data_IF_576181315030
#
_entry.id   IF_576181315030
#
_cell.length_a   1.000
_cell.length_b   1.000
_cell.length_c   1.000
_cell.angle_alpha   90.00
_cell.angle_beta   90.00
_cell.angle_gamma   90.00
#
_symmetry.space_group_name_H-M   'P 1'
#
loop_
_entity.id
_entity.type
_entity.pdbx_description
1 polymer ?
#
# COMPACT_ATOMS: atom_id res chain seq x y z
N UNK A 1 6.92 -79.07 -25.21
CA UNK A 1 5.68 -77.94 -25.31
C UNK A 1 5.54 -77.05 -25.90
N UNK A 2 5.04 -77.26 -27.15
CA UNK A 2 3.27 -77.05 -27.40
C UNK A 2 3.15 -75.14 -27.29
N UNK A 3 2.54 -74.57 -28.29
CA UNK A 3 2.13 -74.09 -29.18
C UNK A 3 2.29 -73.07 -29.66
N UNK A 4 2.18 -72.73 -31.10
CA UNK A 4 2.06 -72.03 -32.38
C UNK A 4 0.80 -71.09 -32.19
N UNK A 5 0.51 -70.69 -33.63
CA UNK A 5 -0.36 -69.73 -34.03
C UNK A 5 -0.08 -67.97 -33.59
N UNK A 6 -0.46 -67.14 -34.44
CA UNK A 6 -0.76 -66.72 -35.45
C UNK A 6 -1.54 -65.48 -35.53
N UNK A 7 -1.23 -64.83 -36.77
CA UNK A 7 -2.09 -63.83 -37.71
C UNK A 7 -2.80 -62.79 -36.72
N UNK A 8 -2.83 -61.35 -37.95
CA UNK A 8 -3.84 -60.46 -37.99
C UNK A 8 -3.86 -59.34 -37.01
N UNK A 9 -4.29 -57.98 -37.98
CA UNK A 9 -4.36 -57.55 -38.96
C UNK A 9 -4.66 -56.18 -38.69
N UNK A 10 -4.68 -55.34 -39.69
CA UNK A 10 -5.50 -54.13 -40.16
C UNK A 10 -5.51 -52.65 -39.51
N UNK A 11 -5.09 -51.32 -39.94
CA UNK A 11 -5.17 -50.14 -39.43
C UNK A 11 -7.06 -49.57 -39.14
N UNK A 12 -6.92 -48.99 -38.40
CA UNK A 12 -7.51 -47.67 -38.93
C UNK A 12 -7.19 -46.38 -38.36
N UNK A 13 -7.35 -45.00 -39.34
CA UNK A 13 -6.89 -43.82 -38.94
C UNK A 13 -8.14 -43.10 -38.24
N UNK A 14 -8.17 -42.55 -37.43
CA UNK A 14 -9.50 -41.65 -36.53
C UNK A 14 -8.59 -40.40 -36.60
N UNK A 15 -9.48 -39.38 -37.06
CA UNK A 15 -9.46 -38.14 -37.73
C UNK A 15 -8.87 -37.60 -36.29
N UNK A 16 -8.71 -36.39 -36.02
CA UNK A 16 -9.07 -35.41 -34.74
C UNK A 16 -9.33 -34.12 -35.35
N UNK A 17 -11.12 -34.45 -35.28
CA UNK A 17 -11.58 -33.47 -35.99
C UNK A 17 -11.48 -31.84 -34.94
N UNK A 18 -10.72 -31.27 -35.59
CA UNK A 18 -10.63 -29.82 -34.61
C UNK A 18 -11.76 -29.10 -34.59
N UNK A 19 -12.61 -29.30 -33.32
CA UNK A 19 -13.85 -28.88 -33.01
C UNK A 19 -13.41 -27.53 -31.96
N UNK A 20 -13.95 -26.90 -33.02
CA UNK A 20 -13.87 -25.35 -31.92
C UNK A 20 -14.47 -25.46 -30.61
N UNK A 21 -14.09 -25.22 -29.13
CA UNK A 21 -14.86 -25.32 -28.28
C UNK A 21 -15.31 -23.40 -28.30
N UNK A 22 -16.41 -23.45 -28.68
CA UNK A 22 -17.71 -21.89 -28.32
C UNK A 22 -18.46 -22.62 -27.25
N UNK A 23 -18.01 -21.57 -26.10
CA UNK A 23 -19.02 -21.62 -25.11
C UNK A 23 -18.39 -21.69 -23.21
N UNK A 24 -18.53 -20.38 -22.70
CA UNK A 24 -17.81 -20.89 -21.32
C UNK A 24 -19.07 -21.28 -20.41
N UNK A 25 -20.05 -21.88 -20.77
CA UNK A 25 -20.92 -22.38 -19.85
C UNK A 25 -20.92 -24.12 -19.40
N UNK A 26 -20.37 -24.79 -19.75
CA UNK A 26 -20.10 -26.58 -19.39
C UNK A 26 -19.07 -27.03 -18.81
N UNK A 27 -18.50 -26.81 -17.53
CA UNK A 27 -17.51 -26.71 -17.12
C UNK A 27 -17.52 -27.37 -15.64
N UNK A 28 -18.73 -27.55 -15.25
CA UNK A 28 -19.64 -28.34 -14.38
C UNK A 28 -20.15 -29.86 -14.41
N UNK A 29 -19.60 -30.81 -13.86
CA UNK A 29 -19.88 -32.18 -13.79
C UNK A 29 -19.21 -33.50 -15.16
N UNK A 30 -18.43 -33.73 -14.29
CA UNK A 30 -17.99 -35.20 -15.21
C UNK A 30 -16.48 -35.42 -15.43
N UNK A 31 -15.94 -35.95 -14.53
CA UNK A 31 -15.08 -37.73 -15.49
C UNK A 31 -13.97 -37.76 -13.89
N UNK A 32 -14.31 -38.61 -13.27
CA UNK A 32 -13.34 -39.76 -12.62
C UNK A 32 -12.83 -40.79 -14.00
N UNK A 33 -11.49 -40.94 -14.07
CA UNK A 33 -11.05 -42.09 -14.40
C UNK A 33 -9.04 -42.01 -15.13
N UNK A 34 -8.46 -41.91 -14.16
CA UNK A 34 -6.78 -42.56 -14.78
C UNK A 34 -5.97 -41.65 -15.85
N UNK A 35 -5.21 -40.88 -15.41
CA UNK A 35 -3.46 -40.96 -15.64
C UNK A 35 -2.87 -40.09 -14.36
N UNK A 36 -2.13 -40.16 -13.51
CA UNK A 36 -1.30 -39.65 -12.90
C UNK A 36 -0.47 -38.76 -13.29
N UNK A 37 -0.60 -37.56 -13.48
CA UNK A 37 0.13 -36.32 -13.76
C UNK A 37 0.14 -35.40 -12.43
N UNK A 38 1.01 -35.63 -11.51
CA UNK A 38 1.20 -34.65 -10.18
C UNK A 38 1.41 -33.30 -10.39
N UNK A 39 -0.08 -32.78 -11.08
CA UNK A 39 -0.41 -31.00 -11.04
C UNK A 39 -0.32 -30.59 -9.69
N UNK A 40 1.13 -30.18 -9.53
CA UNK A 40 0.94 -29.21 -8.21
C UNK A 40 -0.20 -28.46 -7.78
N UNK A 41 -1.39 -28.71 -7.55
CA UNK A 41 -2.59 -27.32 -7.37
C UNK A 41 -1.19 -26.25 -6.42
N UNK A 42 -0.78 -25.43 -6.92
CA UNK A 42 -0.58 -24.20 -6.46
C UNK A 42 -2.12 -23.39 -5.77
N UNK A 43 -2.61 -23.67 -4.91
CA UNK A 43 -3.28 -23.08 -4.16
C UNK A 43 -3.46 -21.74 -4.51
N UNK A 44 -4.24 -21.00 -5.12
CA UNK A 44 -4.00 -19.13 -4.73
C UNK A 44 -4.23 -18.55 -3.58
N UNK A 45 -3.19 -18.48 -2.55
CA UNK A 45 -3.16 -17.91 -1.29
C UNK A 45 -4.05 -17.01 -1.34
N UNK A 46 -5.60 -16.97 -0.08
CA UNK A 46 -6.00 -15.51 -0.45
C UNK A 46 -4.85 -14.71 0.07
N UNK A 47 -4.82 -13.51 -1.06
CA UNK A 47 -4.14 -12.42 -0.26
C UNK A 47 -4.93 -11.44 -0.06
N UNK A 48 -4.88 -11.24 1.46
CA UNK A 48 -5.81 -10.68 2.84
C UNK A 48 -5.46 -9.21 2.30
N UNK A 49 -6.55 -8.69 1.27
CA UNK A 49 -6.35 -7.32 1.59
C UNK A 49 -6.79 -6.82 2.54
N UNK A 50 -5.85 -6.52 3.56
CA UNK A 50 -5.72 -5.72 4.75
C UNK A 50 -6.07 -4.50 4.11
N UNK A 51 -6.81 -3.39 5.29
CA UNK A 51 -7.63 -2.05 4.60
C UNK A 51 -6.92 -1.45 5.19
N UNK A 52 -6.38 -0.66 4.26
CA UNK A 52 -5.08 0.49 4.51
C UNK A 52 -6.27 1.81 5.45
N UNK A 53 -5.44 1.62 7.02
CA UNK A 53 -6.08 2.69 7.73
C UNK A 53 -6.02 4.17 7.28
N UNK A 54 -6.84 4.89 7.40
CA UNK A 54 -6.98 6.25 7.09
C UNK A 54 -7.72 6.93 8.25
N UNK A 55 -7.25 8.58 7.82
CA UNK A 55 -7.62 9.67 9.09
C UNK A 55 -6.91 8.87 10.46
N UNK A 56 -7.36 9.18 11.82
CA UNK A 56 -6.97 8.23 13.20
C UNK A 56 -6.53 6.92 12.88
N UNK A 57 -7.48 6.45 12.47
CA UNK A 57 -6.68 5.22 12.46
C UNK A 57 -5.84 4.42 11.80
N UNK A 58 -5.07 5.40 11.22
CA UNK A 58 -3.57 5.47 10.65
C UNK A 58 -2.31 5.30 11.47
N UNK A 59 -1.75 4.25 12.13
CA UNK A 59 -0.39 4.79 12.76
C UNK A 59 0.16 6.27 12.59
N UNK A 60 0.44 6.50 10.98
CA UNK A 60 0.75 7.69 10.68
C UNK A 60 0.06 9.18 10.41
N UNK A 61 -0.98 8.49 11.34
CA UNK A 61 -1.44 9.81 11.39
C UNK A 61 -1.55 11.05 12.64
N UNK A 62 -1.05 11.99 12.63
CA UNK A 62 -0.61 13.09 13.81
C UNK A 62 0.42 13.81 13.49
N UNK A 63 0.89 14.11 14.25
CA UNK A 63 2.32 15.60 14.65
C UNK A 63 3.27 14.94 15.44
N UNK A 64 4.66 15.27 14.97
CA UNK A 64 5.53 14.71 15.11
C UNK A 64 6.71 15.65 15.28
N UNK A 65 7.46 15.66 16.18
CA UNK A 65 9.15 16.65 16.66
C UNK A 65 9.52 15.61 15.76
N UNK A 66 10.46 17.00 14.53
CA UNK A 66 11.56 16.91 13.81
C UNK A 66 12.74 16.91 14.47
N UNK A 67 14.11 16.24 14.90
CA UNK A 67 15.34 17.01 15.57
C UNK A 67 15.79 17.74 14.81
N UNK A 68 15.71 17.73 13.35
CA UNK A 68 16.62 18.22 12.53
C UNK A 68 15.72 19.62 12.21
N UNK A 69 14.84 20.22 12.69
CA UNK A 69 14.01 21.40 12.89
C UNK A 69 13.37 21.55 14.27
N UNK A 70 14.18 21.64 15.31
CA UNK A 70 13.29 21.85 16.67
C UNK A 70 12.29 23.11 16.69
N UNK A 71 11.39 22.62 17.38
CA UNK A 71 10.23 23.65 17.72
C UNK A 71 9.64 23.62 16.22
N UNK A 72 9.66 23.04 15.22
CA UNK A 72 9.19 23.14 13.93
C UNK A 72 8.12 21.60 14.14
N UNK A 73 7.06 21.28 14.16
CA UNK A 73 6.15 20.38 13.99
C UNK A 73 5.63 20.22 12.55
N UNK A 74 6.05 18.52 12.55
CA UNK A 74 5.47 18.35 11.36
C UNK A 74 4.27 17.54 11.35
N UNK A 75 3.15 17.70 10.44
CA UNK A 75 1.82 17.47 10.51
C UNK A 75 1.47 15.72 9.48
N UNK A 76 1.36 14.77 9.59
CA UNK A 76 0.88 13.98 8.91
C UNK A 76 -0.74 13.82 8.86
N UNK A 77 -1.48 13.77 7.57
CA UNK A 77 -2.40 13.47 7.44
C UNK A 77 -3.03 12.31 6.80
N UNK A 78 -3.10 10.87 7.41
CA UNK A 78 -3.77 9.68 6.27
C UNK A 78 -4.62 10.19 5.78
N UNK A 79 -5.35 10.46 4.09
CA UNK A 79 -6.34 10.57 3.70
C UNK A 79 -6.46 9.18 2.68
N UNK A 80 -8.36 8.69 2.58
CA UNK A 80 -8.70 7.72 1.68
C UNK A 80 -7.72 8.16 0.32
N UNK A 81 -7.62 7.27 -0.59
CA UNK A 81 -7.96 7.56 -1.93
C UNK A 81 -8.79 8.40 -2.79
N UNK A 82 -8.54 9.18 -4.05
CA UNK A 82 -9.67 9.91 -4.68
C UNK A 82 -10.63 9.22 -5.55
N UNK A 83 -11.43 9.41 -5.17
CA UNK A 83 -12.76 8.09 -6.10
C UNK A 83 -12.65 8.32 -7.65
N UNK A 84 -12.32 7.59 -8.28
CA UNK A 84 -12.44 7.31 -9.75
C UNK A 84 -13.34 7.25 -10.39
N UNK A 85 -13.50 7.50 -11.65
CA UNK A 85 -14.76 7.66 -12.44
C UNK A 85 -15.37 6.14 -12.76
N UNK A 86 -14.73 4.81 -12.18
CA UNK A 86 -14.89 3.86 -12.50
C UNK A 86 -15.88 3.67 -11.27
N UNK A 87 -15.82 4.65 -9.97
CA UNK A 87 -16.70 4.22 -9.01
C UNK A 87 -15.45 3.14 -7.89
N UNK A 88 -14.68 3.02 -8.15
CA UNK A 88 -13.30 2.28 -7.59
C UNK A 88 -12.62 3.65 -6.91
N UNK A 89 -12.31 3.34 -5.39
CA UNK A 89 -11.72 4.39 -4.68
C UNK A 89 -10.16 4.46 -4.96
N UNK A 90 -9.28 5.06 -5.45
CA UNK A 90 -7.81 5.04 -5.23
C UNK A 90 -6.87 4.11 -3.91
N UNK A 91 -6.06 4.25 -3.98
CA UNK A 91 -4.89 3.84 -3.01
C UNK A 91 -5.32 5.23 -1.82
N UNK A 92 -4.95 5.01 -0.46
CA UNK A 92 -4.98 6.18 0.25
C UNK A 92 -3.52 6.65 0.22
N UNK A 93 -3.38 7.95 0.22
CA UNK A 93 -2.26 8.86 0.66
C UNK A 93 -2.10 9.38 2.14
N UNK A 94 -0.52 9.88 2.22
CA UNK A 94 -0.56 10.75 3.18
C UNK A 94 -0.17 12.31 2.79
N UNK A 95 -0.64 13.33 3.02
CA UNK A 95 -0.07 14.92 3.38
C UNK A 95 0.38 14.86 4.49
N UNK A 96 1.68 15.27 4.03
CA UNK A 96 2.89 15.84 5.07
C UNK A 96 2.98 17.33 4.82
N UNK A 97 2.91 18.31 5.73
CA UNK A 97 2.90 19.52 6.58
C UNK A 97 3.78 19.68 6.85
N UNK A 98 5.17 20.90 7.18
CA UNK A 98 5.56 21.44 7.76
C UNK A 98 6.47 22.76 7.73
N UNK A 99 7.08 22.99 8.67
CA UNK A 99 7.65 24.08 8.61
C UNK A 99 9.36 23.79 8.85
N UNK A 100 9.75 24.64 8.31
CA UNK A 100 12.00 24.31 8.60
C UNK A 100 12.09 25.45 9.34
N UNK A 101 11.33 27.01 9.54
CA UNK A 101 12.33 28.39 10.10
C UNK A 101 10.74 28.83 10.44
N UNK A 102 10.98 29.68 11.86
CA UNK A 102 9.91 30.67 11.88
C UNK A 102 9.06 29.75 13.12
N UNK A 103 9.53 29.12 13.71
CA UNK A 103 8.66 28.19 14.62
C UNK A 103 8.11 28.53 16.27
N UNK A 104 8.86 29.33 16.07
CA UNK A 104 8.79 30.29 17.40
C UNK A 104 7.21 31.22 17.19
N UNK A 105 7.08 31.90 15.76
CA UNK A 105 5.93 32.11 15.56
C UNK A 105 5.46 31.87 14.24
N UNK A 106 4.70 30.60 14.18
CA UNK A 106 4.19 30.16 13.36
C UNK A 106 3.41 30.68 12.22
N UNK A 107 3.34 30.93 10.90
CA UNK A 107 2.60 31.68 10.01
C UNK A 107 2.83 30.22 8.94
N UNK A 108 0.73 30.54 8.28
CA UNK A 108 1.15 29.77 7.41
C UNK A 108 1.63 29.68 5.81
N UNK A 109 2.15 30.92 5.34
CA UNK A 109 3.07 31.23 4.58
C UNK A 109 3.79 30.40 4.15
N UNK A 110 4.82 29.98 5.59
CA UNK A 110 5.83 29.26 5.77
C UNK A 110 5.60 27.22 5.99
N UNK A 111 4.56 27.33 5.93
CA UNK A 111 4.08 25.62 5.98
C UNK A 111 3.85 25.60 4.20
N UNK A 112 5.29 24.29 3.95
CA UNK A 112 4.95 23.43 2.83
C UNK A 112 4.13 22.43 3.14
N UNK A 113 3.62 21.53 1.84
CA UNK A 113 2.46 20.48 1.80
C UNK A 113 3.67 19.36 0.81
N UNK A 114 3.65 18.11 1.16
CA UNK A 114 4.29 16.99 0.46
C UNK A 114 3.18 15.89 -0.05
N UNK A 115 3.37 15.05 -0.99
CA UNK A 115 2.77 13.71 -1.08
C UNK A 115 3.59 12.66 -0.20
N UNK A 116 2.95 11.43 0.23
CA UNK A 116 2.87 10.49 0.68
C UNK A 116 2.62 9.21 0.43
N UNK A 117 3.26 7.94 -0.15
CA UNK A 117 2.23 6.78 0.03
C UNK A 117 2.64 5.90 0.97
N UNK A 118 2.04 4.97 1.30
CA UNK A 118 1.96 3.75 2.61
C UNK A 118 1.98 2.58 1.72
N UNK A 119 2.52 2.02 2.73
CA UNK A 119 2.71 0.64 2.17
C UNK A 119 2.64 -0.80 3.85
N UNK A 120 2.82 -1.72 3.53
CA UNK A 120 3.90 -2.75 4.41
C UNK A 120 4.61 -3.18 3.83
N UNK A 121 5.80 -3.62 5.07
CA UNK A 121 6.42 -4.34 4.58
C UNK A 121 6.31 -6.34 4.29
N UNK A 122 6.47 -6.83 4.01
CA UNK A 122 6.80 -8.26 4.22
C UNK A 122 6.39 -9.18 5.24
N UNK A 123 6.64 -8.66 6.69
CA UNK A 123 6.84 -8.84 8.00
C UNK A 123 5.38 -7.66 8.83
N UNK A 124 4.64 -7.04 7.60
CA UNK A 124 3.17 -6.19 8.06
C UNK A 124 3.59 -5.04 8.92
N UNK A 125 4.74 -4.98 9.15
CA UNK A 125 5.01 -3.64 9.60
C UNK A 125 4.68 -2.43 8.55
N UNK A 126 4.05 -1.12 9.58
CA UNK A 126 3.64 0.01 8.81
C UNK A 126 4.96 1.03 8.15
N UNK A 127 4.76 0.86 6.37
CA UNK A 127 5.71 1.74 6.05
C UNK A 127 5.29 3.21 5.11
N UNK A 128 5.95 4.43 5.22
CA UNK A 128 5.60 5.46 4.31
C UNK A 128 6.29 5.85 3.86
N UNK A 129 6.42 6.65 2.67
CA UNK A 129 7.25 7.05 1.35
C UNK A 129 6.29 8.18 1.11
N UNK A 130 7.62 9.68 1.60
CA UNK A 130 6.93 10.78 1.14
C UNK A 130 8.00 11.37 0.02
N UNK A 131 7.45 12.39 -0.51
CA UNK A 131 8.12 12.92 -1.45
C UNK A 131 8.71 14.35 -1.42
N UNK A 132 10.36 13.99 -0.85
CA UNK A 132 10.89 15.96 -0.38
C UNK A 132 10.85 16.07 -1.94
N UNK A 133 10.98 15.54 -3.01
CA UNK A 133 11.43 16.36 -4.36
C UNK A 133 11.38 17.64 -4.57
N UNK A 134 9.65 18.71 -4.29
CA UNK A 134 9.38 19.43 -4.22
C UNK A 134 10.40 21.25 -3.67
N UNK A 135 10.83 20.23 -2.30
CA UNK A 135 12.36 20.60 -1.71
C UNK A 135 13.69 20.71 -2.26
N UNK A 136 13.87 20.06 -2.99
CA UNK A 136 14.78 19.20 -3.62
C UNK A 136 15.55 17.93 -3.25
N UNK A 137 14.97 17.49 -2.30
CA UNK A 137 14.92 15.91 -1.78
C UNK A 137 14.56 14.72 -2.62
N UNK A 138 14.61 13.91 -2.10
CA UNK A 138 14.50 12.47 -2.43
C UNK A 138 13.02 11.98 -3.05
N UNK A 139 12.45 11.47 -3.93
CA UNK A 139 11.36 11.18 -4.23
C UNK A 139 10.29 10.73 -3.60
N UNK A 140 11.33 9.53 -2.42
CA UNK A 140 10.42 8.47 -1.76
C UNK A 140 11.69 7.87 -0.97
N UNK A 141 11.42 8.92 0.30
CA UNK A 141 11.98 8.89 1.48
C UNK A 141 11.22 8.01 2.31
N UNK A 142 12.04 6.39 2.58
CA UNK A 142 11.22 5.62 3.39
C UNK A 142 11.24 6.00 4.80
N UNK A 143 10.30 6.30 5.56
CA UNK A 143 9.59 5.95 6.85
C UNK A 143 9.26 5.18 7.41
N UNK A 144 10.32 4.49 8.23
CA UNK A 144 9.08 2.78 9.18
C UNK A 144 8.65 3.57 10.37
N UNK A 145 7.43 2.89 10.93
CA UNK A 145 7.19 3.37 11.88
C UNK A 145 7.89 2.50 13.19
N UNK A 146 8.06 3.09 14.13
CA UNK A 146 9.38 2.67 14.98
C UNK A 146 8.23 3.17 16.22
N UNK A 147 8.99 2.75 17.54
CA UNK A 147 8.97 3.39 18.70
C UNK A 147 10.49 3.61 19.06
N UNK A 148 10.48 4.89 19.96
CA UNK A 148 11.83 5.20 20.38
C UNK A 148 11.55 5.36 21.84
N UNK A 149 11.99 4.67 23.38
CA UNK A 149 11.75 5.26 24.40
C UNK A 149 10.42 5.23 24.79
N UNK A 150 9.82 4.29 24.44
CA UNK A 150 8.21 3.98 24.52
C UNK A 150 7.08 5.15 23.48
N UNK A 151 7.69 6.08 23.20
CA UNK A 151 7.42 7.53 22.43
C UNK A 151 7.08 6.87 20.38
N UNK A 152 5.51 6.40 20.54
CA UNK A 152 5.95 6.25 19.00
C UNK A 152 6.33 6.96 17.88
N UNK A 153 6.72 6.57 16.78
CA UNK A 153 7.26 7.30 15.65
C UNK A 153 7.52 6.69 14.11
N UNK A 154 8.51 7.93 13.79
CA UNK A 154 8.85 7.34 11.93
C UNK A 154 10.53 7.25 12.24
N UNK A 155 11.42 6.36 11.83
CA UNK A 155 12.52 6.46 11.46
C UNK A 155 12.98 6.37 9.83
N UNK A 156 13.76 7.01 9.67
CA UNK A 156 14.54 7.52 8.65
C UNK A 156 15.98 6.67 7.92
N UNK A 157 16.10 6.04 6.76
CA UNK A 157 17.12 5.96 6.55
C UNK A 157 18.46 6.83 7.05
N UNK A 158 18.30 8.61 6.56
CA UNK A 158 19.35 9.19 7.22
C UNK A 158 19.62 9.63 8.52
N UNK A 159 19.10 8.26 9.57
CA UNK A 159 19.06 8.55 11.14
C UNK A 159 18.45 9.39 11.35
N UNK A 160 16.85 9.94 10.78
CA UNK A 160 16.28 11.35 11.90
C UNK A 160 15.60 10.28 12.08
N UNK A 161 14.90 10.92 13.00
CA UNK A 161 13.41 10.37 13.69
C UNK A 161 12.71 11.19 14.30
N UNK A 162 11.52 10.94 13.51
CA UNK A 162 9.83 11.52 14.08
C UNK A 162 9.42 11.22 15.14
N UNK A 163 9.40 11.96 16.40
CA UNK A 163 8.69 11.31 17.60
C UNK A 163 7.26 11.75 17.49
N UNK A 164 6.46 11.22 17.57
CA UNK A 164 4.95 11.51 17.57
C UNK A 164 4.52 12.30 18.45
N UNK A 165 3.70 13.34 18.64
CA UNK A 165 3.40 14.72 20.02
C UNK A 165 2.39 13.69 20.47
N UNK A 166 2.28 13.31 21.76
CA UNK A 166 0.82 13.07 22.30
C UNK A 166 0.22 14.47 22.67
N UNK A 167 -1.11 13.81 22.38
CA UNK A 167 -2.16 14.97 22.74
C UNK A 167 -2.21 16.03 21.54
N UNK A 168 -1.40 16.04 21.00
CA UNK A 168 -1.14 17.39 19.62
C UNK A 168 -1.08 18.67 20.59
N UNK A 169 -0.42 19.74 19.90
CA UNK A 169 0.36 20.80 19.69
C UNK A 169 0.05 22.33 19.02
N UNK A 170 -1.78 22.68 19.37
CA UNK A 170 -2.52 23.67 18.91
C UNK A 170 -1.79 24.99 18.71
N UNK A 171 -0.69 25.28 20.18
CA UNK A 171 -0.24 26.53 19.89
C UNK A 171 1.60 26.81 19.14
N UNK A 172 1.52 25.16 18.58
CA UNK A 172 2.65 25.21 18.21
C UNK A 172 2.15 25.40 16.40
N UNK A 173 1.10 25.02 15.84
CA UNK A 173 0.40 25.17 14.78
C UNK A 173 0.47 26.92 14.66
N UNK A 174 0.56 26.98 13.09
CA UNK A 174 0.05 28.23 12.24
C UNK A 174 -1.30 28.74 13.26
N UNK A 175 -2.12 29.59 13.13
CA UNK A 175 -2.98 30.14 13.59
C UNK A 175 -4.48 30.15 12.33
N UNK A 176 -5.05 29.54 12.14
CA UNK A 176 -6.03 29.51 11.53
C UNK A 176 -6.41 30.57 10.46
N UNK A 177 -6.67 30.66 9.27
CA UNK A 177 -7.07 32.04 8.73
C UNK A 177 -8.39 32.20 9.30
N UNK A 178 -8.97 33.16 10.56
CA UNK A 178 -9.81 33.88 10.67
C UNK A 178 -10.66 34.80 9.21
N UNK A 179 -11.37 34.19 8.55
CA UNK A 179 -12.37 34.38 7.61
C UNK A 179 -12.85 35.67 8.21
N UNK A 180 -12.57 36.98 8.31
CA UNK A 180 -13.14 38.32 8.77
C UNK A 180 -14.18 38.04 7.33
N UNK A 181 -15.60 37.56 7.92
CA UNK A 181 -16.64 38.35 7.07
C UNK A 181 -16.70 39.19 7.03
N UNK A 182 -16.56 40.07 5.88
CA UNK A 182 -16.79 41.81 5.64
C UNK A 182 -15.70 41.93 5.24
N UNK A 183 -15.95 42.32 3.88
CA UNK A 183 -15.65 43.86 2.84
C UNK A 183 -17.15 43.37 1.73
#
# INVERSE_FOLDING_TARGET
MRVLVSLCFLATSSALSLRTATSRRDAIVSAFSAASVAAVLSSPSPAAAVPARTGLSSVFTGEYDDPKHPGCLRSIKVVGGTMKADGNRGKPYALVKGMDKGCSDPQLANVWSLNGSLSKNEEGEDLIFIDFSPKGGPKNLLGKWDTFDGIPGISFPDGNKWTKVAAGTPERRPPPVTLTTGD
#
